data_IF_390711730878
#
_entry.id   IF_390711730878
#
_cell.length_a   1.000
_cell.length_b   1.000
_cell.length_c   1.000
_cell.angle_alpha   90.00
_cell.angle_beta   90.00
_cell.angle_gamma   90.00
#
_symmetry.space_group_name_H-M   'P 1'
#
loop_
_entity.id
_entity.type
_entity.pdbx_description
1 polymer ?
#
# COMPACT_ATOMS: atom_id res chain seq x y z
N UNK A 1 -55.73 13.63 29.75
CA UNK A 1 -54.86 13.27 29.73
C UNK A 1 -54.21 12.30 28.87
N UNK A 2 -53.38 12.21 28.10
CA UNK A 2 -52.92 11.78 27.22
C UNK A 2 -53.06 10.13 26.83
N UNK A 3 -53.00 9.61 25.57
CA UNK A 3 -52.65 8.36 25.37
C UNK A 3 -51.21 7.42 24.68
N UNK A 4 -50.76 6.86 25.57
CA UNK A 4 -49.98 5.44 24.59
C UNK A 4 -50.49 4.38 24.48
N UNK A 5 -50.38 3.86 22.89
CA UNK A 5 -49.85 2.61 22.75
C UNK A 5 -48.78 1.80 22.60
N UNK A 6 -48.71 0.64 23.07
CA UNK A 6 -47.56 -0.17 22.19
C UNK A 6 -48.25 -1.58 22.31
N UNK A 7 -48.16 -1.75 20.66
CA UNK A 7 -48.06 -3.30 20.12
C UNK A 7 -46.95 -4.17 20.58
N UNK A 8 -47.11 -5.39 20.80
CA UNK A 8 -46.35 -6.50 19.96
C UNK A 8 -46.86 -7.77 19.61
N UNK A 9 -47.12 -7.60 18.38
CA UNK A 9 -47.10 -8.84 17.14
C UNK A 9 -46.39 -8.65 16.39
N UNK A 10 -44.82 -10.06 16.08
CA UNK A 10 -45.15 -11.54 16.06
C UNK A 10 -43.95 -11.52 15.19
N UNK A 11 -43.29 -12.82 15.55
CA UNK A 11 -42.58 -13.95 14.97
C UNK A 11 -41.77 -13.66 13.67
N UNK A 12 -40.44 -14.21 13.18
CA UNK A 12 -40.12 -14.79 12.29
C UNK A 12 -38.95 -15.57 12.95
N UNK A 13 -39.47 -16.91 12.31
CA UNK A 13 -38.27 -18.22 12.26
C UNK A 13 -37.25 -18.13 11.36
N UNK A 14 -36.17 -18.70 11.91
CA UNK A 14 -34.96 -19.07 10.59
C UNK A 14 -34.11 -19.86 11.27
N UNK A 15 -33.84 -21.13 11.75
CA UNK A 15 -33.01 -21.56 11.91
C UNK A 15 -31.66 -21.96 10.73
N UNK A 16 -30.46 -22.48 10.75
CA UNK A 16 -29.65 -23.69 10.46
C UNK A 16 -28.43 -23.51 10.76
N UNK A 17 -28.78 -25.19 11.83
CA UNK A 17 -27.48 -25.79 12.18
C UNK A 17 -26.92 -26.84 11.38
N UNK A 18 -26.05 -27.35 10.87
CA UNK A 18 -25.19 -28.67 10.25
C UNK A 18 -23.88 -28.15 10.76
N UNK A 19 -23.16 -29.11 11.20
CA UNK A 19 -22.78 -30.28 11.59
C UNK A 19 -21.95 -31.13 10.21
N UNK A 20 -20.48 -31.53 10.44
CA UNK A 20 -20.00 -32.25 9.13
C UNK A 20 -19.73 -33.29 9.78
N UNK A 21 -20.62 -33.99 9.32
CA UNK A 21 -19.95 -35.53 8.92
C UNK A 21 -18.95 -36.03 7.79
N UNK A 22 -18.03 -36.86 7.84
CA UNK A 22 -17.79 -36.76 6.80
C UNK A 22 -17.60 -38.09 5.53
N UNK A 23 -17.52 -37.61 4.36
CA UNK A 23 -16.91 -38.60 3.18
C UNK A 23 -17.69 -40.12 2.98
N UNK A 24 -18.39 -40.31 2.01
CA UNK A 24 -18.91 -41.77 1.46
C UNK A 24 -18.54 -41.47 -0.47
N UNK A 25 -17.14 -42.26 -0.70
CA UNK A 25 -16.61 -42.49 -2.00
C UNK A 25 -18.36 -42.82 -2.37
N UNK A 26 -18.68 -42.45 -4.15
CA UNK A 26 -19.33 -43.12 -5.23
C UNK A 26 -18.81 -42.72 -6.12
N UNK A 27 -18.47 -43.57 -6.70
CA UNK A 27 -17.87 -43.92 -8.96
C UNK A 27 -19.08 -43.44 -9.34
N UNK A 28 -18.67 -42.19 -10.58
CA UNK A 28 -19.89 -42.44 -11.43
C UNK A 28 -19.34 -41.83 -12.70
N UNK A 29 -18.66 -41.26 -13.20
CA UNK A 29 -18.32 -41.14 -14.92
C UNK A 29 -19.44 -40.30 -15.33
N UNK A 30 -19.68 -39.52 -15.86
CA UNK A 30 -19.94 -38.48 -16.55
C UNK A 30 -19.72 -37.28 -17.27
N UNK A 31 -19.63 -37.49 -18.46
CA UNK A 31 -18.71 -36.36 -19.42
C UNK A 31 -19.96 -35.44 -19.77
N UNK A 32 -19.97 -33.86 -18.98
CA UNK A 32 -20.90 -33.07 -19.10
C UNK A 32 -19.58 -32.20 -19.00
N UNK A 33 -19.53 -31.31 -20.38
CA UNK A 33 -18.65 -29.92 -20.05
C UNK A 33 -19.96 -28.41 -20.23
N UNK A 34 -19.29 -27.72 -19.47
CA UNK A 34 -19.87 -26.75 -19.85
C UNK A 34 -19.15 -25.44 -19.48
N UNK A 35 -18.72 -25.27 -20.73
CA UNK A 35 -18.20 -23.60 -20.86
C UNK A 35 -18.74 -22.92 -20.87
N UNK A 36 -18.76 -22.27 -19.92
CA UNK A 36 -18.73 -20.59 -19.96
C UNK A 36 -18.70 -19.95 -18.12
N UNK A 37 -17.20 -19.36 -18.01
CA UNK A 37 -17.17 -17.99 -17.74
C UNK A 37 -16.79 -17.89 -16.46
N UNK A 38 -16.02 -17.54 -16.20
CA UNK A 38 -14.85 -16.71 -14.68
C UNK A 38 -14.60 -17.60 -13.63
N UNK A 39 -12.92 -16.94 -13.79
CA UNK A 39 -12.23 -17.14 -12.49
C UNK A 39 -11.08 -17.88 -12.53
N UNK A 40 -10.24 -18.03 -12.73
CA UNK A 40 -8.85 -18.57 -12.63
C UNK A 40 -8.17 -18.83 -11.03
N UNK A 41 -8.42 -19.72 -10.42
CA UNK A 41 -6.87 -19.78 -9.66
C UNK A 41 -7.06 -19.20 -8.20
N UNK A 42 -7.85 -19.69 -6.72
CA UNK A 42 -7.80 -18.76 -5.80
C UNK A 42 -7.53 -19.96 -4.53
N UNK A 43 -6.49 -20.36 -4.01
CA UNK A 43 -6.48 -21.07 -2.97
C UNK A 43 -7.01 -20.96 -2.18
N UNK A 44 -7.67 -21.27 -0.73
CA UNK A 44 -7.90 -21.95 0.33
C UNK A 44 -7.44 -20.00 1.05
N UNK A 45 -6.34 -20.06 0.96
CA UNK A 45 -5.51 -18.71 1.46
C UNK A 45 -6.07 -17.42 0.84
N UNK A 46 -6.05 -17.36 -0.35
CA UNK A 46 -7.12 -16.77 -1.73
C UNK A 46 -8.58 -16.27 -0.65
N UNK A 47 -8.94 -16.94 -0.79
CA UNK A 47 -10.88 -17.58 0.14
C UNK A 47 -10.25 -16.38 1.52
N UNK A 48 -9.94 -16.94 2.15
CA UNK A 48 -10.04 -16.52 3.70
C UNK A 48 -9.39 -14.90 3.54
N UNK A 49 -8.52 -14.62 2.71
CA UNK A 49 -8.18 -13.42 2.66
C UNK A 49 -9.69 -12.18 2.00
N UNK A 50 -9.53 -12.84 0.75
CA UNK A 50 -10.84 -11.94 0.24
C UNK A 50 -12.41 -11.87 1.22
N UNK A 51 -12.35 -13.28 2.01
CA UNK A 51 -13.66 -13.00 2.88
C UNK A 51 -13.38 -12.53 4.37
N UNK A 52 -12.13 -12.81 4.89
CA UNK A 52 -12.43 -12.57 6.51
C UNK A 52 -10.92 -11.17 6.27
N UNK A 53 -10.48 -11.19 5.92
CA UNK A 53 -8.87 -10.35 6.09
C UNK A 53 -9.23 -9.04 5.35
N UNK A 54 -9.24 -9.12 3.82
CA UNK A 54 -9.74 -7.61 3.13
C UNK A 54 -11.13 -6.92 3.76
N UNK A 55 -12.12 -7.47 4.51
CA UNK A 55 -13.22 -6.43 5.06
C UNK A 55 -12.26 -5.52 6.36
N UNK A 56 -11.52 -6.35 6.98
CA UNK A 56 -10.59 -5.90 8.29
C UNK A 56 -9.41 -5.16 8.08
N UNK A 57 -8.73 -5.21 7.09
CA UNK A 57 -7.77 -4.07 6.21
C UNK A 57 -8.44 -2.99 5.65
N UNK A 58 -9.26 -3.39 4.58
CA UNK A 58 -10.41 -2.10 4.41
C UNK A 58 -10.90 -1.28 5.31
N UNK A 59 -11.19 -1.48 6.32
CA UNK A 59 -11.98 -0.76 7.59
C UNK A 59 -11.05 -0.30 8.52
N UNK A 60 -9.85 -0.74 8.75
CA UNK A 60 -8.78 -0.61 9.49
C UNK A 60 -7.36 0.42 8.79
N UNK A 61 -6.88 -0.23 8.00
CA UNK A 61 -5.83 0.29 7.34
C UNK A 61 -6.11 1.03 6.06
N UNK A 62 -7.55 0.95 5.26
CA UNK A 62 -7.69 1.61 3.81
C UNK A 62 -7.92 2.84 4.16
N UNK A 63 -8.99 3.19 4.04
CA UNK A 63 -8.80 4.82 3.71
C UNK A 63 -8.54 6.08 4.86
N UNK A 64 -7.51 6.35 4.26
CA UNK A 64 -6.75 7.78 4.39
C UNK A 64 -5.34 7.38 5.15
N UNK A 65 -4.72 5.83 4.63
CA UNK A 65 -4.04 5.30 4.97
C UNK A 65 -3.14 4.37 4.05
N UNK A 66 -3.38 3.10 3.73
CA UNK A 66 -2.89 2.13 3.18
C UNK A 66 -3.92 2.18 2.05
N UNK A 67 -4.74 2.52 1.78
CA UNK A 67 -5.53 2.30 0.12
C UNK A 67 -4.28 2.55 -1.18
N UNK A 68 -4.76 1.97 -2.24
CA UNK A 68 -3.94 1.91 -3.32
C UNK A 68 -3.86 3.45 -3.99
N UNK A 69 -4.90 4.13 -3.97
CA UNK A 69 -4.94 5.95 -4.29
C UNK A 69 -4.27 6.22 -3.25
N UNK A 70 -3.73 5.95 -1.82
CA UNK A 70 -2.87 6.61 -1.00
C UNK A 70 -1.51 6.86 -1.38
N UNK A 71 -0.96 8.38 -1.56
CA UNK A 71 0.80 8.51 -1.90
C UNK A 71 1.39 8.25 -0.63
N UNK A 72 0.65 8.21 0.44
CA UNK A 72 1.38 8.61 1.81
C UNK A 72 2.17 7.83 2.79
N UNK A 73 2.01 6.10 1.87
CA UNK A 73 1.98 4.84 2.71
C UNK A 73 2.35 3.98 1.72
N UNK A 74 2.59 2.66 2.11
CA UNK A 74 2.38 1.47 1.19
C UNK A 74 1.43 1.32 1.07
N UNK A 75 1.28 1.13 -0.08
CA UNK A 75 -0.71 1.14 -1.01
C UNK A 75 -1.15 -0.07 -0.62
N UNK A 76 -1.19 -0.81 0.14
CA UNK A 76 -1.08 -2.14 0.21
C UNK A 76 -2.89 -2.86 0.24
N UNK A 77 -3.98 -1.70 0.22
CA UNK A 77 -5.26 -2.44 0.73
C UNK A 77 -5.98 -1.69 -0.44
N UNK A 78 -6.43 -2.72 -1.65
CA UNK A 78 -6.93 -2.10 -2.67
C UNK A 78 -8.62 -1.80 -2.73
N UNK A 79 -9.27 -1.05 -3.62
CA UNK A 79 -10.37 -0.36 -3.72
C UNK A 79 -11.54 -1.72 -3.82
N UNK A 80 -10.93 -2.80 -3.98
CA UNK A 80 -12.31 -3.45 -4.36
C UNK A 80 -11.55 -4.84 -4.17
N UNK A 81 -12.80 -6.02 -3.76
CA UNK A 81 -11.68 -7.36 -3.39
C UNK A 81 -11.30 -8.01 -5.00
N UNK A 82 -11.63 -7.76 -5.56
CA UNK A 82 -10.81 -8.90 -6.69
C UNK A 82 -9.94 -8.19 -7.51
N UNK A 83 -9.43 -6.91 -6.48
CA UNK A 83 -7.41 -6.75 -6.59
C UNK A 83 -6.67 -7.30 -5.36
N UNK A 84 -7.64 -6.85 -4.38
CA UNK A 84 -6.89 -6.36 -3.08
C UNK A 84 -5.83 -7.94 -2.37
N UNK A 85 -6.43 -9.26 -3.02
CA UNK A 85 -5.54 -10.06 -2.19
C UNK A 85 -3.93 -10.07 -3.02
N UNK A 86 -4.06 -9.50 -4.23
CA UNK A 86 -2.51 -9.74 -4.62
C UNK A 86 -2.16 -8.18 -4.82
N UNK A 87 -2.93 -7.17 -4.34
CA UNK A 87 -2.65 -5.93 -3.89
C UNK A 87 -1.90 -6.63 -2.44
N UNK A 88 -2.34 -7.09 -1.35
CA UNK A 88 -1.60 -6.74 0.06
C UNK A 88 -0.61 -7.87 0.10
N UNK A 89 -1.10 -9.06 -0.50
CA UNK A 89 0.80 -10.66 -0.72
C UNK A 89 1.74 -9.91 -1.47
N UNK A 90 1.22 -8.80 -2.82
CA UNK A 90 2.87 -8.12 -3.35
C UNK A 90 3.61 -7.39 -2.44
N UNK A 91 3.16 -7.13 -1.58
CA UNK A 91 3.81 -6.39 -0.89
C UNK A 91 4.56 -7.05 0.75
N UNK A 92 5.94 -7.51 0.38
CA UNK A 92 7.04 -7.94 1.09
C UNK A 92 6.96 -7.35 2.63
N UNK A 93 6.51 -5.78 2.41
CA UNK A 93 7.06 -5.04 3.72
C UNK A 93 5.45 -4.75 4.45
N UNK A 94 4.46 -6.04 3.97
CA UNK A 94 3.56 -6.04 4.64
C UNK A 94 3.11 -7.38 5.16
N UNK A 95 3.20 -8.20 4.33
CA UNK A 95 3.18 -9.53 4.08
C UNK A 95 4.23 -10.50 5.29
N UNK A 96 5.36 -9.75 4.80
CA UNK A 96 6.93 -10.60 5.52
C UNK A 96 6.97 -11.92 5.05
N UNK A 97 7.07 -12.83 5.71
CA UNK A 97 7.40 -14.34 5.18
C UNK A 97 5.66 -14.87 5.95
N UNK A 98 4.78 -13.99 5.89
CA UNK A 98 3.57 -15.06 5.91
C UNK A 98 3.47 -15.32 7.48
N UNK A 99 3.91 -15.27 8.66
CA UNK A 99 4.10 -14.94 10.37
C UNK A 99 3.41 -14.24 10.65
N UNK A 100 2.81 -14.61 11.73
CA UNK A 100 2.39 -13.49 13.02
C UNK A 100 3.23 -12.73 13.07
N UNK A 101 4.94 -13.36 13.51
CA UNK A 101 6.00 -12.43 13.98
C UNK A 101 6.48 -12.03 12.97
N UNK A 102 6.25 -11.95 11.60
CA UNK A 102 7.34 -11.43 9.98
C UNK A 102 5.89 -10.65 9.56
N UNK A 103 4.91 -10.58 9.84
CA UNK A 103 3.98 -10.09 8.95
C UNK A 103 3.97 -8.69 9.44
N UNK A 104 4.27 -7.65 8.92
CA UNK A 104 4.05 -6.10 9.28
C UNK A 104 2.90 -5.83 9.57
N UNK A 105 1.61 -6.28 8.57
CA UNK A 105 0.59 -5.91 9.09
C UNK A 105 -0.21 -6.44 10.26
N UNK A 106 0.36 -7.86 10.86
CA UNK A 106 0.08 -8.09 11.82
C UNK A 106 0.56 -7.88 13.03
N UNK A 107 1.74 -7.44 13.13
CA UNK A 107 2.64 -7.21 14.01
C UNK A 107 3.07 -5.51 14.49
N UNK A 108 2.52 -4.78 13.60
CA UNK A 108 2.19 -3.38 13.84
C UNK A 108 0.97 -2.81 14.85
N UNK A 109 0.24 -3.68 14.51
CA UNK A 109 -1.08 -3.94 15.02
C UNK A 109 -1.60 -4.81 17.06
N UNK A 110 -0.44 -5.61 16.86
CA UNK A 110 -0.17 -6.84 18.25
C UNK A 110 0.90 -6.41 18.53
N UNK A 111 1.62 -6.24 19.60
CA UNK A 111 0.42 -5.68 21.04
C UNK A 111 0.38 -4.42 20.77
N UNK A 112 1.25 -3.70 19.80
CA UNK A 112 1.22 -2.12 19.79
C UNK A 112 0.05 -1.23 19.30
N UNK A 113 -0.85 -0.16 19.53
CA UNK A 113 -1.27 0.52 18.22
C UNK A 113 -0.82 1.16 17.23
N UNK A 114 -0.73 0.79 16.07
CA UNK A 114 -0.52 1.12 15.01
C UNK A 114 -1.57 2.66 14.46
N UNK A 115 -1.55 3.79 14.72
CA UNK A 115 -2.01 5.21 14.97
C UNK A 115 -3.23 5.01 15.75
N UNK A 116 -3.39 3.86 17.06
CA UNK A 116 -4.20 4.32 17.95
C UNK A 116 -5.21 3.42 17.52
N UNK A 117 -4.71 2.44 16.42
CA UNK A 117 -5.78 1.00 15.87
C UNK A 117 -5.16 -0.11 16.65
N UNK A 118 -6.04 -0.82 16.59
CA UNK A 118 -5.63 -2.55 16.90
C UNK A 118 -6.40 -3.71 16.36
N UNK A 119 -6.61 -4.78 16.36
CA UNK A 119 -6.85 -6.07 15.85
C UNK A 119 -7.57 -6.70 17.50
N UNK A 120 -9.19 -6.37 17.00
CA UNK A 120 -9.59 -6.91 18.19
C UNK A 120 -9.62 -8.86 17.88
N UNK A 121 -9.73 -9.70 19.07
CA UNK A 121 -9.76 -10.92 18.93
C UNK A 121 -9.83 -11.78 17.58
N UNK A 122 -11.11 -11.19 17.14
CA UNK A 122 -11.90 -12.50 16.26
C UNK A 122 -11.05 -11.81 15.06
N UNK A 123 -10.50 -10.02 14.64
CA UNK A 123 -9.75 -9.83 13.93
C UNK A 123 -8.21 -10.37 13.97
N UNK A 124 -8.12 -10.81 15.10
CA UNK A 124 -6.64 -11.28 14.75
C UNK A 124 -6.29 -13.00 14.65
N UNK A 125 -7.50 -13.67 15.14
CA UNK A 125 -7.92 -15.14 14.87
C UNK A 125 -7.75 -14.91 12.75
N UNK A 126 -8.64 -14.09 12.55
CA UNK A 126 -9.04 -14.46 11.37
C UNK A 126 -7.53 -14.47 10.41
N UNK A 127 -6.96 -12.98 10.66
CA UNK A 127 -5.82 -12.68 9.92
C UNK A 127 -4.62 -13.91 10.42
N UNK A 128 -4.38 -14.48 11.59
CA UNK A 128 -3.36 -15.45 11.91
C UNK A 128 -3.88 -16.56 11.32
N UNK A 129 -5.35 -16.93 11.24
CA UNK A 129 -5.52 -18.05 10.45
C UNK A 129 -5.02 -18.32 8.88
N UNK A 130 -5.41 -16.87 7.69
CA UNK A 130 -5.09 -16.46 6.42
C UNK A 130 -3.43 -16.79 6.47
N UNK A 131 -2.15 -15.89 7.48
CA UNK A 131 -1.06 -16.17 7.20
C UNK A 131 -0.68 -17.64 7.53
N UNK A 132 -1.54 -18.65 8.04
CA UNK A 132 -0.93 -20.09 8.96
C UNK A 132 -1.24 -20.69 7.44
N UNK A 133 -2.34 -20.58 6.57
CA UNK A 133 -2.58 -20.71 5.78
C UNK A 133 -1.94 -20.77 4.20
N UNK A 134 -1.24 -19.59 4.36
CA UNK A 134 -0.24 -18.85 3.26
C UNK A 134 1.00 -19.77 3.18
N UNK A 135 1.37 -19.68 4.62
CA UNK A 135 2.63 -20.66 4.84
C UNK A 135 2.58 -21.88 4.54
N UNK A 136 1.11 -22.54 4.32
CA UNK A 136 0.73 -24.24 4.24
C UNK A 136 0.34 -24.34 2.53
N UNK A 137 0.10 -23.39 1.72
CA UNK A 137 0.40 -22.98 0.80
C UNK A 137 1.25 -23.49 -0.41
N UNK A 138 2.06 -21.96 0.42
CA UNK A 138 3.66 -21.59 -0.05
C UNK A 138 4.76 -22.99 0.05
N UNK A 139 4.63 -23.71 1.28
CA UNK A 139 5.56 -24.66 1.51
C UNK A 139 5.09 -26.07 0.80
N UNK A 140 3.65 -26.15 0.72
CA UNK A 140 2.89 -27.82 0.55
C UNK A 140 3.46 -27.92 -1.48
N UNK A 141 4.27 -26.50 -1.93
CA UNK A 141 4.52 -27.43 -3.48
C UNK A 141 2.80 -27.19 -4.41
N UNK A 142 1.60 -26.61 -3.76
CA UNK A 142 0.06 -27.15 -4.46
C UNK A 142 0.42 -25.93 -5.49
N UNK A 143 0.83 -26.29 -6.94
CA UNK A 143 0.33 -25.53 -8.06
C UNK A 143 -1.05 -25.26 -7.90
N UNK A 144 -1.55 -24.19 -7.20
CA UNK A 144 -2.70 -23.00 -8.36
C UNK A 144 -1.70 -22.27 -9.06
N UNK A 145 -2.34 -22.62 -10.46
CA UNK A 145 -1.18 -22.12 -11.27
C UNK A 145 -1.74 -20.67 -11.09
N UNK A 146 -0.44 -20.16 -10.33
CA UNK A 146 -0.47 -18.55 -10.94
C UNK A 146 -1.37 -17.96 -11.96
N UNK A 147 -2.18 -17.30 -12.51
CA UNK A 147 -2.52 -16.97 -13.87
C UNK A 147 -1.25 -16.31 -14.33
N UNK A 148 -1.50 -16.75 -15.57
CA UNK A 148 -0.30 -16.81 -16.43
C UNK A 148 0.18 -15.78 -16.71
N UNK A 149 1.63 -15.51 -17.02
CA UNK A 149 2.47 -14.30 -15.94
C UNK A 149 2.62 -13.31 -17.29
N UNK A 150 1.31 -12.88 -18.00
CA UNK A 150 1.28 -11.78 -18.53
C UNK A 150 0.91 -10.40 -18.11
N UNK A 151 0.13 -10.59 -17.09
CA UNK A 151 -0.05 -9.33 -15.94
C UNK A 151 0.34 -9.32 -14.92
N UNK A 152 1.13 -7.82 -15.11
CA UNK A 152 1.70 -7.63 -14.28
C UNK A 152 0.99 -7.19 -12.37
N UNK A 153 1.41 -7.36 -11.43
CA UNK A 153 0.71 -7.44 -10.30
C UNK A 153 1.31 -5.74 -10.23
N UNK A 154 -0.21 -5.31 -9.00
CA UNK A 154 0.24 -3.95 -8.46
C UNK A 154 1.51 -3.94 -7.73
N UNK A 155 2.22 -4.86 -7.12
CA UNK A 155 3.33 -4.77 -6.33
C UNK A 155 4.71 -4.81 -7.31
N UNK A 156 4.49 -5.69 -8.55
CA UNK A 156 5.42 -6.04 -9.51
C UNK A 156 5.65 -4.62 -9.81
N UNK A 157 4.44 -3.88 -10.73
CA UNK A 157 4.47 -2.39 -11.14
C UNK A 157 5.28 -1.44 -10.04
N UNK A 158 4.33 -1.61 -8.52
CA UNK A 158 5.45 -0.60 -7.83
C UNK A 158 6.76 -1.26 -7.62
N UNK A 159 7.40 -2.55 -7.53
CA UNK A 159 8.82 -2.57 -6.80
C UNK A 159 9.88 -2.62 -8.61
N UNK A 160 8.82 -2.63 -9.65
CA UNK A 160 9.80 -1.91 -11.26
C UNK A 160 9.63 -0.86 -11.22
N UNK A 161 8.64 -0.16 -11.02
CA UNK A 161 8.23 1.51 -11.17
C UNK A 161 9.75 2.26 -9.67
N UNK A 162 9.69 1.88 -8.85
CA UNK A 162 10.59 2.27 -8.24
C UNK A 162 12.21 2.02 -8.82
N UNK A 163 12.12 0.58 -8.65
CA UNK A 163 13.10 0.52 -8.94
C UNK A 163 13.68 1.25 -10.42
N UNK A 164 13.18 1.35 -11.33
CA UNK A 164 13.37 2.27 -13.01
C UNK A 164 13.41 3.52 -12.48
N UNK A 165 12.65 4.17 -11.36
CA UNK A 165 12.56 5.41 -11.13
C UNK A 165 14.06 5.90 -9.96
N UNK A 166 14.77 4.70 -9.55
CA UNK A 166 15.64 4.88 -8.58
C UNK A 166 17.03 5.48 -9.98
N UNK A 167 17.07 4.71 -10.82
CA UNK A 167 18.09 4.80 -11.99
C UNK A 167 17.88 5.99 -12.75
N UNK A 168 16.75 6.30 -12.94
CA UNK A 168 16.23 8.19 -13.88
C UNK A 168 16.68 8.95 -12.97
N UNK A 169 16.70 8.93 -11.67
CA UNK A 169 17.29 10.13 -10.81
C UNK A 169 18.92 10.66 -11.13
N UNK A 170 18.93 11.75 -11.22
CA UNK A 170 20.29 11.93 -11.52
C UNK A 170 20.67 13.44 -10.32
N UNK A 171 22.10 13.09 -10.38
CA UNK A 171 22.85 14.29 -9.22
C UNK A 171 23.08 15.60 -9.67
N UNK A 172 22.92 15.25 -11.07
CA UNK A 172 23.40 16.76 -11.77
C UNK A 172 21.76 17.80 -11.51
N UNK A 173 20.48 16.91 -11.64
CA UNK A 173 19.36 17.60 -11.72
C UNK A 173 19.11 18.25 -9.93
N UNK A 174 19.21 17.21 -8.90
CA UNK A 174 19.01 17.85 -7.47
C UNK A 174 20.22 19.30 -7.95
N UNK A 175 21.40 19.49 -8.25
CA UNK A 175 22.25 20.32 -7.92
C UNK A 175 21.81 21.16 -8.91
N UNK A 176 21.29 21.44 -10.13
CA UNK A 176 21.04 22.17 -11.02
C UNK A 176 19.60 22.83 -10.81
N UNK A 177 18.66 22.12 -10.03
CA UNK A 177 17.48 22.66 -9.26
C UNK A 177 17.62 23.15 -7.85
N UNK A 178 18.95 22.92 -7.43
CA UNK A 178 18.53 23.36 -6.11
C UNK A 178 17.72 22.62 -4.99
N UNK A 179 17.63 21.09 -5.34
CA UNK A 179 16.32 20.86 -4.87
C UNK A 179 16.83 20.12 -3.34
N UNK A 180 17.63 20.14 -2.56
CA UNK A 180 18.10 19.98 -1.35
C UNK A 180 18.06 21.31 -0.72
N UNK A 181 18.41 22.29 -0.85
CA UNK A 181 18.50 23.59 -0.32
C UNK A 181 17.09 24.11 -0.19
N UNK A 182 16.23 24.09 -1.33
CA UNK A 182 14.92 24.28 -1.64
C UNK A 182 13.52 23.97 -0.50
N UNK A 183 14.27 22.52 -0.36
CA UNK A 183 13.46 21.51 1.06
C UNK A 183 13.98 21.77 1.70
N UNK A 184 14.97 21.81 2.64
CA UNK A 184 15.66 22.48 3.46
C UNK A 184 15.30 23.43 4.36
N UNK A 185 15.26 24.69 3.44
CA UNK A 185 15.11 26.08 3.13
C UNK A 185 12.96 26.03 3.76
N UNK A 186 12.48 25.37 3.64
CA UNK A 186 11.12 25.52 3.20
C UNK A 186 10.41 25.87 4.52
N UNK A 187 9.87 26.56 4.58
CA UNK A 187 9.43 27.37 6.40
C UNK A 187 8.24 26.68 6.31
N UNK A 188 8.24 26.12 7.92
CA UNK A 188 6.86 25.93 8.48
C UNK A 188 6.38 26.88 9.74
N UNK A 189 5.59 26.81 9.98
CA UNK A 189 4.95 27.58 11.71
C UNK A 189 6.16 27.60 12.70
N UNK A 190 6.91 26.50 12.85
CA UNK A 190 8.30 26.21 13.83
C UNK A 190 9.24 26.37 12.89
N UNK A 191 9.45 26.21 12.13
CA UNK A 191 10.90 26.81 11.47
C UNK A 191 11.24 25.93 10.23
N UNK A 192 12.13 25.46 9.81
CA UNK A 192 12.88 25.15 8.57
C UNK A 192 12.45 23.77 8.94
N UNK A 193 12.30 22.83 7.72
CA UNK A 193 12.32 21.15 7.72
C UNK A 193 13.69 20.69 7.81
N UNK A 194 14.79 21.32 7.78
CA UNK A 194 15.72 21.13 8.24
C UNK A 194 16.49 20.50 9.09
N UNK A 195 15.31 21.63 9.89
CA UNK A 195 15.56 21.38 11.65
C UNK A 195 15.50 20.14 12.14
N UNK A 196 14.12 19.12 11.42
CA UNK A 196 13.87 18.54 12.19
C UNK A 196 14.44 16.96 11.24
N UNK A 197 14.16 17.37 10.04
CA UNK A 197 14.46 16.26 9.02
C UNK A 197 15.81 16.14 8.04
N UNK A 198 17.08 17.40 8.16
CA UNK A 198 17.89 17.34 7.66
C UNK A 198 18.87 15.52 7.60
N UNK A 199 18.38 14.66 8.77
CA UNK A 199 19.02 13.05 8.77
C UNK A 199 18.13 12.30 8.87
N UNK A 200 16.83 12.85 7.86
CA UNK A 200 15.42 11.24 7.34
C UNK A 200 14.64 11.11 8.66
N UNK A 201 14.55 11.92 9.66
CA UNK A 201 13.45 11.57 10.47
C UNK A 201 12.10 10.87 9.70
N UNK A 202 11.38 10.40 10.58
CA UNK A 202 10.15 9.44 10.15
C UNK A 202 10.21 9.25 8.09
N UNK A 203 11.43 8.73 8.02
CA UNK A 203 10.60 8.53 6.36
C UNK A 203 10.85 9.50 5.65
N UNK A 204 11.28 11.18 5.83
CA UNK A 204 11.17 11.93 4.79
C UNK A 204 12.53 13.06 5.65
N UNK A 205 13.47 13.16 4.71
CA UNK A 205 14.78 13.58 4.51
C UNK A 205 14.49 14.76 3.87
N UNK A 206 14.98 16.31 4.31
CA UNK A 206 14.78 17.35 4.17
C UNK A 206 16.65 17.97 4.51
N UNK A 207 17.57 17.99 3.39
CA UNK A 207 18.84 18.64 4.31
C UNK A 207 19.01 19.75 2.85
N UNK A 208 20.15 20.80 3.70
CA UNK A 208 21.03 21.15 2.42
C UNK A 208 21.98 21.04 1.90
N UNK A 209 21.71 19.31 1.17
CA UNK A 209 22.84 18.49 0.76
C UNK A 209 22.07 18.08 -0.44
N UNK A 210 22.83 18.53 -1.68
CA UNK A 210 21.92 17.77 -3.34
C UNK A 210 22.42 16.66 -3.41
N UNK A 211 23.48 16.19 -2.99
CA UNK A 211 24.07 14.99 -3.18
C UNK A 211 23.61 14.03 -2.08
N UNK A 212 23.71 14.44 -0.76
CA UNK A 212 22.91 13.65 0.19
C UNK A 212 21.45 13.36 0.04
N UNK A 213 20.33 14.12 0.03
CA UNK A 213 19.28 14.39 -1.40
C UNK A 213 19.31 13.53 -1.86
N UNK A 214 20.30 13.25 -3.21
CA UNK A 214 20.29 12.31 -4.56
C UNK A 214 20.17 11.09 -4.00
N UNK A 215 21.44 10.97 -3.00
CA UNK A 215 21.97 9.56 -2.41
C UNK A 215 21.07 8.79 -1.84
N UNK A 216 20.21 9.17 -0.68
CA UNK A 216 19.13 9.02 -0.09
C UNK A 216 17.85 8.29 -0.91
N UNK A 217 17.65 9.76 -1.95
CA UNK A 217 16.40 9.47 -2.84
C UNK A 217 16.75 7.92 -3.68
N UNK A 218 17.77 8.29 -4.20
CA UNK A 218 17.65 7.09 -5.32
C UNK A 218 18.13 5.73 -4.65
N UNK A 219 18.22 5.79 -3.04
CA UNK A 219 18.74 4.51 -2.91
C UNK A 219 17.79 3.94 -1.93
N UNK A 220 16.75 4.60 -1.52
CA UNK A 220 16.20 4.25 -0.40
C UNK A 220 14.93 4.14 -1.08
N UNK A 221 13.83 3.29 -1.21
CA UNK A 221 12.57 3.02 -1.51
C UNK A 221 11.39 3.82 -0.49
N UNK A 222 11.88 3.90 0.80
CA UNK A 222 11.14 4.63 2.02
C UNK A 222 11.21 6.27 1.59
N UNK A 223 12.29 7.12 1.81
CA UNK A 223 12.52 8.41 1.30
C UNK A 223 12.10 8.74 -0.07
N UNK A 224 12.35 7.85 -1.06
CA UNK A 224 11.64 7.94 -2.48
C UNK A 224 10.25 8.49 -2.80
N UNK A 225 9.52 7.12 -1.83
CA UNK A 225 8.07 7.59 -1.52
C UNK A 225 7.59 8.92 -0.77
N UNK A 226 8.51 9.43 -0.38
CA UNK A 226 7.61 10.80 0.82
C UNK A 226 7.41 11.74 -0.71
N UNK A 227 8.49 11.15 -1.60
CA UNK A 227 8.58 12.69 -2.54
C UNK A 227 8.23 12.15 -4.28
N UNK A 228 7.71 10.82 -4.23
CA UNK A 228 6.68 10.43 -5.53
C UNK A 228 6.54 9.40 -4.97
N UNK A 229 4.86 9.41 -5.57
CA UNK A 229 4.38 8.33 -5.66
C UNK A 229 4.13 7.45 -6.24
N UNK A 230 3.55 6.00 -6.48
CA UNK A 230 3.23 5.39 -7.77
C UNK A 230 1.69 5.17 -7.76
N UNK A 231 1.43 5.68 -8.82
CA UNK A 231 -0.03 5.66 -9.43
C UNK A 231 -0.28 4.34 -10.18
N UNK A 232 -1.26 3.63 -9.51
CA UNK A 232 -1.47 2.22 -9.69
C UNK A 232 -2.89 1.67 -10.18
N UNK A 233 -3.50 3.56 -10.71
CA UNK A 233 -5.25 3.43 -10.80
C UNK A 233 -5.87 3.19 -12.04
N UNK A 234 -4.77 3.18 -12.57
CA UNK A 234 -4.04 2.25 -14.56
C UNK A 234 -3.54 1.07 -14.03
N UNK A 235 -3.60 -0.30 -13.80
CA UNK A 235 -2.58 -1.29 -13.81
C UNK A 235 -2.52 -1.35 -14.97
N UNK A 236 -2.37 -1.18 -16.33
CA UNK A 236 -2.37 -1.61 -17.50
C UNK A 236 -1.31 -0.18 -18.38
N UNK A 237 -1.21 0.90 -17.48
CA UNK A 237 -0.21 2.15 -17.08
C UNK A 237 0.30 2.59 -16.30
N UNK A 238 0.78 2.07 -15.10
CA UNK A 238 1.18 2.73 -14.13
C UNK A 238 2.37 3.40 -13.94
N UNK A 239 2.23 4.45 -13.47
CA UNK A 239 3.47 5.43 -12.99
C UNK A 239 4.01 6.28 -12.12
N UNK A 240 4.80 6.82 -12.17
CA UNK A 240 5.29 7.76 -11.17
C UNK A 240 4.83 8.93 -11.31
N UNK A 241 4.38 9.61 -10.36
CA UNK A 241 3.88 11.18 -10.47
C UNK A 241 4.24 11.69 -8.85
N UNK A 242 4.57 12.79 -8.86
CA UNK A 242 4.92 13.59 -7.77
C UNK A 242 3.87 13.39 -6.31
N UNK A 243 4.20 13.13 -5.06
CA UNK A 243 3.62 13.13 -3.93
C UNK A 243 3.08 14.26 -3.44
N UNK A 244 2.45 15.45 -4.04
CA UNK A 244 1.82 16.12 -3.83
C UNK A 244 0.93 16.09 -2.63
N UNK A 245 0.07 14.85 -3.00
CA UNK A 245 -0.90 14.54 -2.10
C UNK A 245 -0.48 14.52 -0.20
N UNK A 246 0.65 13.90 -0.01
CA UNK A 246 1.22 13.26 1.02
C UNK A 246 1.34 14.75 1.48
N UNK A 247 2.39 15.84 0.62
CA UNK A 247 2.84 17.36 1.53
C UNK A 247 1.74 18.24 1.92
N UNK A 248 0.54 17.87 1.07
CA UNK A 248 -0.71 18.43 1.55
C UNK A 248 -1.12 18.13 2.42
N UNK A 249 -1.48 16.61 2.98
CA UNK A 249 -1.97 16.65 4.13
C UNK A 249 -0.97 16.53 5.84
N UNK A 250 0.34 16.86 4.91
CA UNK A 250 0.87 16.94 6.26
C UNK A 250 1.15 18.37 6.54
N UNK A 251 1.18 18.97 5.28
CA UNK A 251 1.26 21.02 5.75
C UNK A 251 -0.18 20.91 6.20
N UNK A 252 -1.02 20.41 5.78
CA UNK A 252 -2.41 21.14 6.13
C UNK A 252 -3.19 20.15 7.52
N UNK A 253 -1.94 19.56 8.33
CA UNK A 253 -2.13 19.25 9.47
C UNK A 253 -3.46 18.06 9.80
N UNK A 254 -3.55 17.17 8.49
CA UNK A 254 -4.49 16.10 8.35
C UNK A 254 -4.08 14.98 9.19
N UNK A 255 -5.36 14.04 9.80
CA UNK A 255 -4.74 13.01 9.79
C UNK A 255 -3.92 11.74 9.06
N UNK A 256 -2.88 11.41 9.38
CA UNK A 256 -3.02 11.42 11.22
C UNK A 256 -1.55 12.18 11.73
N UNK A 257 -1.23 13.55 10.87
CA UNK A 257 0.30 14.90 10.92
C UNK A 257 -0.55 15.84 11.86
N UNK A 258 -1.41 15.57 12.52
CA UNK A 258 -1.42 16.91 13.43
C UNK A 258 -0.75 17.59 14.64
N UNK A 259 0.43 16.72 15.07
CA UNK A 259 1.59 17.03 15.50
C UNK A 259 2.56 17.93 14.76
N UNK A 260 2.90 17.61 13.63
CA UNK A 260 3.38 18.05 12.40
C UNK A 260 3.07 19.88 12.68
N UNK A 261 4.55 20.55 12.25
CA UNK A 261 4.36 22.13 11.96
C UNK A 261 3.46 22.42 10.43
N UNK A 262 2.90 22.81 10.44
CA UNK A 262 2.25 23.75 8.99
C UNK A 262 2.97 23.76 8.20
N UNK A 263 2.78 24.20 6.87
CA UNK A 263 3.89 24.90 5.95
C UNK A 263 2.48 25.21 4.92
N UNK A 264 3.55 26.14 3.72
CA UNK A 264 2.71 26.55 2.73
C UNK A 264 2.63 24.97 1.42
N UNK A 265 1.19 24.56 1.58
CA UNK A 265 1.44 23.65 0.36
C UNK A 265 0.98 24.08 -0.90
N UNK A 266 0.80 25.52 -1.25
CA UNK A 266 0.58 25.63 -3.13
C UNK A 266 1.73 24.99 -3.70
N UNK A 267 1.23 24.86 -4.61
CA UNK A 267 1.75 24.44 -5.73
C UNK A 267 2.95 25.19 -6.50
N UNK A 268 2.76 26.58 -6.18
CA UNK A 268 3.73 27.52 -6.61
C UNK A 268 4.46 27.53 -5.17
N UNK A 269 4.56 27.13 -4.64
CA UNK A 269 6.06 27.12 -3.24
C UNK A 269 6.98 26.76 -3.98
N UNK A 270 8.62 27.15 -3.78
CA UNK A 270 9.72 26.58 -3.90
C UNK A 270 9.66 25.27 -4.48
N UNK A 271 9.58 24.96 -2.99
CA UNK A 271 10.01 23.22 -2.93
C UNK A 271 9.30 22.60 -3.84
N UNK A 272 7.57 22.80 -3.58
CA UNK A 272 6.93 22.52 -4.82
C UNK A 272 7.16 22.33 -6.13
N UNK A 273 7.72 23.40 -6.62
CA UNK A 273 7.87 23.55 -7.74
C UNK A 273 9.34 22.85 -8.22
N UNK A 274 10.56 22.95 -7.30
CA UNK A 274 11.30 21.95 -7.70
C UNK A 274 11.04 20.77 -7.57
N UNK A 275 10.09 20.17 -7.00
CA UNK A 275 9.48 18.90 -7.18
C UNK A 275 8.97 18.38 -8.12
N UNK A 276 8.01 19.11 -8.70
CA UNK A 276 7.61 18.95 -10.13
C UNK A 276 8.82 19.23 -11.40
N UNK A 277 9.68 19.94 -11.24
CA UNK A 277 10.79 20.49 -12.50
C UNK A 277 11.57 19.17 -12.17
N UNK A 278 11.84 18.33 -10.80
CA UNK A 278 12.98 17.38 -10.92
C UNK A 278 12.51 16.05 -11.40
N UNK A 279 10.83 15.79 -11.19
CA UNK A 279 9.98 14.96 -12.03
C UNK A 279 10.18 15.31 -13.73
N UNK A 280 9.50 16.04 -13.89
CA UNK A 280 9.76 16.64 -15.59
C UNK A 280 11.00 16.09 -16.18
N UNK A 281 11.74 16.46 -15.86
CA UNK A 281 13.63 16.14 -16.15
C UNK A 281 13.63 14.52 -16.13
N UNK A 282 13.33 14.28 -14.46
CA UNK A 282 13.09 12.68 -14.49
C UNK A 282 12.48 11.36 -15.67
N UNK A 283 11.17 11.78 -16.21
CA UNK A 283 10.15 11.77 -16.83
C UNK A 283 10.76 11.56 -18.19
N UNK A 284 11.41 13.18 -18.55
CA UNK A 284 12.37 13.43 -19.16
C UNK A 284 13.41 12.22 -20.05
N UNK A 285 14.13 11.52 -19.12
CA UNK A 285 15.00 10.54 -18.92
C UNK A 285 14.37 8.90 -18.87
N UNK A 286 13.37 8.64 -18.61
CA UNK A 286 12.67 7.62 -18.85
C UNK A 286 11.97 7.42 -20.39
N UNK A 287 11.48 8.81 -20.76
CA UNK A 287 10.96 8.57 -22.46
C UNK A 287 11.99 8.63 -23.06
N UNK A 288 12.94 8.76 -23.06
CA UNK A 288 14.32 8.59 -23.86
C UNK A 288 15.17 7.95 -24.26
N UNK A 289 14.85 6.51 -22.83
CA UNK A 289 15.53 5.06 -22.43
C UNK A 289 17.17 5.41 -22.21
N UNK A 290 17.03 7.46 -21.33
CA UNK A 290 18.30 7.95 -20.92
C UNK A 290 18.80 7.37 -19.52
N UNK A 291 17.92 6.46 -18.84
CA UNK A 291 18.27 6.15 -17.46
C UNK A 291 19.22 5.49 -17.12
N UNK A 292 19.77 5.95 -16.19
CA UNK A 292 20.92 4.91 -15.52
C UNK A 292 20.47 3.40 -14.98
N UNK A 293 21.77 2.80 -14.34
CA UNK A 293 21.28 1.17 -13.93
C UNK A 293 19.92 1.86 -12.34
N UNK A 294 19.20 0.96 -12.25
CA UNK A 294 18.72 0.74 -11.36
C UNK A 294 19.53 0.88 -9.87
N UNK A 295 18.68 1.42 -9.06
CA UNK A 295 19.89 1.56 -7.72
C UNK A 295 18.75 1.20 -6.37
N UNK A 296 17.53 1.10 -6.85
CA UNK A 296 16.94 0.51 -5.93
C UNK A 296 16.52 -1.35 -6.66
N UNK A 297 16.65 -1.91 -5.87
CA UNK A 297 16.02 -3.30 -6.11
C UNK A 297 14.91 -3.73 -5.89
N UNK A 298 14.18 -4.12 -7.28
CA UNK A 298 12.78 -4.88 -7.32
C UNK A 298 12.45 -6.07 -6.30
#
# INVERSE_FOLDING_TARGET
>A
MSIRYLLAAALFAGGCVGDLTPVADDDGDDDVTPDAGGGGGGGLARQMFESDVFPILSAKCGAGCHLTTSASSTPFVAAAVGTAYVTATGFDSVVGNYTTTGAAMYTLLVPGPHQARTFTADEQMKVSAWLAQEVTERSGGGGGEDPPPTEETPAQATARLISEWSGCLKLEDFTALNFGPSWANKGSNQGNCEQCHSTGAYGFKAADDNTGMYETLSTNKYYMMAYFAVDISDLANPKMVPNFTNFQRVGLRQVPHQEHPSFNTNLNDNAMQKLQQLYDLTMGYKTAGTCGTPRIPQ
#
